data_IF_486513554036
#
_entry.id   IF_486513554036
#
_cell.length_a   1.000
_cell.length_b   1.000
_cell.length_c   1.000
_cell.angle_alpha   90.00
_cell.angle_beta   90.00
_cell.angle_gamma   90.00
#
_symmetry.space_group_name_H-M   'P 1'
#
loop_
_entity.id
_entity.type
_entity.pdbx_description
1 polymer ?
#
# COMPACT_ATOMS: atom_id res chain seq x y z
N UNK A 1 -24.81 30.90 -32.49
CA UNK A 1 -23.96 30.61 -31.75
C UNK A 1 -24.53 30.34 -29.96
N UNK A 2 -24.95 28.71 -30.23
CA UNK A 2 -25.77 28.32 -28.73
C UNK A 2 -25.78 26.74 -29.00
N UNK A 3 -24.72 26.11 -28.25
CA UNK A 3 -24.56 24.41 -27.86
C UNK A 3 -23.31 24.40 -27.03
N UNK A 4 -23.98 24.45 -25.54
CA UNK A 4 -22.91 24.18 -24.96
C UNK A 4 -23.67 24.38 -23.28
N UNK A 5 -24.89 23.51 -23.31
CA UNK A 5 -25.90 23.25 -21.88
C UNK A 5 -26.00 21.65 -22.05
N UNK A 6 -25.45 21.23 -22.74
CA UNK A 6 -26.20 19.73 -23.05
C UNK A 6 -25.63 18.64 -22.02
N UNK A 7 -24.59 19.02 -21.84
CA UNK A 7 -23.25 18.02 -20.84
C UNK A 7 -23.59 17.63 -19.16
N UNK A 8 -24.21 18.82 -18.64
CA UNK A 8 -24.70 19.10 -17.26
C UNK A 8 -25.93 18.59 -16.67
N UNK A 9 -26.87 17.81 -17.31
CA UNK A 9 -28.32 17.41 -17.05
C UNK A 9 -27.81 15.95 -16.41
N UNK A 10 -27.20 14.90 -17.04
CA UNK A 10 -26.69 14.03 -17.26
C UNK A 10 -26.46 13.07 -15.43
N UNK A 11 -25.88 13.97 -15.04
CA UNK A 11 -26.06 13.45 -13.18
C UNK A 11 -26.69 14.01 -12.40
N UNK A 12 -28.11 13.63 -12.67
CA UNK A 12 -29.10 13.58 -12.06
C UNK A 12 -29.45 12.11 -11.62
N UNK A 13 -28.18 11.67 -10.66
CA UNK A 13 -28.40 9.94 -10.44
C UNK A 13 -29.62 9.92 -9.91
N UNK A 14 -30.80 9.48 -10.17
CA UNK A 14 -32.30 8.90 -9.21
C UNK A 14 -31.91 8.32 -8.51
N UNK A 15 -31.55 8.52 -7.70
CA UNK A 15 -31.54 7.96 -6.43
C UNK A 15 -32.33 6.86 -6.16
N UNK A 16 -32.38 5.83 -6.93
CA UNK A 16 -33.69 4.87 -6.80
C UNK A 16 -33.83 4.51 -4.49
N UNK A 17 -35.24 4.76 -4.67
CA UNK A 17 -35.56 4.95 -3.34
C UNK A 17 -35.21 3.61 -2.49
N UNK A 18 -35.24 2.63 -3.24
CA UNK A 18 -35.14 1.14 -2.69
C UNK A 18 -33.44 1.15 -2.34
N UNK A 19 -32.29 2.25 -2.60
CA UNK A 19 -31.14 2.18 -1.87
C UNK A 19 -30.70 2.75 -0.48
N UNK A 20 -32.24 3.88 -0.02
CA UNK A 20 -32.19 4.37 0.97
C UNK A 20 -32.95 3.73 1.64
N UNK A 21 -33.60 2.75 1.81
CA UNK A 21 -34.41 1.51 2.08
C UNK A 21 -34.01 0.55 2.40
N UNK A 22 -32.82 -0.17 1.76
CA UNK A 22 -32.46 -1.41 2.22
C UNK A 22 -30.98 -1.76 2.05
N UNK A 23 -30.75 -1.54 3.67
CA UNK A 23 -29.49 -1.80 4.38
C UNK A 23 -29.31 -3.11 4.60
N UNK A 24 -27.67 -3.65 4.69
CA UNK A 24 -27.50 -4.31 5.08
C UNK A 24 -26.93 -5.10 5.93
N UNK A 25 -26.95 -5.65 6.87
CA UNK A 25 -26.48 -6.18 8.34
C UNK A 25 -27.07 -5.46 9.70
N UNK A 26 -25.93 -4.83 9.63
CA UNK A 26 -26.33 -3.15 10.31
C UNK A 26 -26.55 -1.46 10.56
N UNK A 27 -25.86 -1.46 8.80
CA UNK A 27 -26.15 -0.24 8.15
C UNK A 27 -27.83 -0.13 7.93
N UNK A 28 -28.75 0.82 8.28
CA UNK A 28 -29.86 0.60 7.92
C UNK A 28 -30.25 1.32 6.81
N UNK A 29 -29.55 2.42 6.34
CA UNK A 29 -29.43 2.94 4.53
C UNK A 29 -28.21 2.81 4.02
N UNK A 30 -27.66 3.28 2.48
CA UNK A 30 -26.27 2.89 1.84
C UNK A 30 -26.48 4.49 1.61
N UNK A 31 -27.28 5.44 1.76
CA UNK A 31 -26.89 6.57 1.70
C UNK A 31 -26.74 7.54 2.49
N UNK A 32 -27.18 7.29 3.66
CA UNK A 32 -26.24 7.60 4.90
C UNK A 32 -25.46 7.21 5.81
N UNK A 33 -24.63 7.74 6.88
CA UNK A 33 -23.22 7.72 7.13
C UNK A 33 -23.83 6.34 8.09
N UNK A 34 -22.47 5.66 8.46
CA UNK A 34 -23.04 4.66 9.40
C UNK A 34 -22.85 4.36 10.79
N UNK A 35 -24.47 4.51 10.91
CA UNK A 35 -24.66 5.26 12.63
C UNK A 35 -23.84 4.24 13.96
N UNK A 36 -23.10 3.44 13.47
CA UNK A 36 -22.46 2.30 14.48
C UNK A 36 -20.48 2.82 14.29
N UNK A 37 -20.31 3.40 13.31
CA UNK A 37 -19.23 3.62 13.10
C UNK A 37 -17.78 1.95 12.92
N UNK A 38 -18.88 1.31 12.26
CA UNK A 38 -18.27 -0.04 12.01
C UNK A 38 -17.52 0.03 10.76
N UNK A 39 -17.66 0.72 9.67
CA UNK A 39 -17.16 1.10 7.99
C UNK A 39 -16.69 1.89 8.11
N UNK A 40 -16.25 2.71 8.93
CA UNK A 40 -15.19 3.56 9.24
C UNK A 40 -13.68 3.18 9.90
N UNK A 41 -13.94 2.07 10.69
CA UNK A 41 -12.94 1.13 10.89
C UNK A 41 -12.65 0.43 10.01
N UNK A 42 -13.70 -0.26 9.30
CA UNK A 42 -13.01 -1.61 8.64
C UNK A 42 -12.50 -0.99 6.90
N UNK A 43 -12.20 0.15 6.70
CA UNK A 43 -12.44 0.95 6.24
C UNK A 43 -10.83 1.23 6.30
N UNK A 44 -10.41 2.14 7.37
CA UNK A 44 -9.28 2.55 7.88
C UNK A 44 -7.96 1.04 8.45
N UNK A 45 -8.74 -0.28 8.66
CA UNK A 45 -8.28 -1.32 8.98
C UNK A 45 -8.15 -2.14 7.32
N UNK A 46 -8.87 -1.72 6.86
CA UNK A 46 -7.91 -2.03 5.13
C UNK A 46 -6.81 -1.37 4.27
N UNK A 47 -6.97 -0.27 4.80
CA UNK A 47 -5.60 0.67 4.35
C UNK A 47 -4.49 0.26 4.95
N UNK A 48 -4.97 0.17 6.35
CA UNK A 48 -3.81 -0.49 7.12
C UNK A 48 -2.91 -1.11 7.07
N UNK A 49 -3.89 -2.11 6.60
CA UNK A 49 -3.27 -3.82 6.09
C UNK A 49 -2.76 -4.04 4.46
N UNK A 50 -3.14 -3.36 3.67
CA UNK A 50 -2.70 -2.80 2.34
C UNK A 50 -1.25 -2.71 2.73
N UNK A 51 -1.55 -1.02 3.38
CA UNK A 51 -0.11 -0.72 4.03
C UNK A 51 1.04 -1.50 4.28
N UNK A 52 0.62 -2.36 5.20
CA UNK A 52 1.80 -3.80 5.95
C UNK A 52 2.05 -4.61 4.90
N UNK A 53 0.51 -5.01 3.96
CA UNK A 53 1.38 -5.89 3.21
C UNK A 53 2.65 -5.61 1.98
N UNK A 54 1.81 -4.22 1.36
CA UNK A 54 2.70 -3.83 0.05
C UNK A 54 4.35 -3.34 0.88
N UNK A 55 4.28 -2.78 2.11
CA UNK A 55 5.63 -2.29 2.75
C UNK A 55 6.33 -3.05 3.46
N UNK A 56 7.35 -3.98 3.37
CA UNK A 56 8.48 -4.22 3.73
C UNK A 56 9.25 -3.67 4.55
N UNK A 57 9.26 -3.38 5.93
CA UNK A 57 10.66 -2.31 6.36
C UNK A 57 11.35 -3.35 7.70
N UNK A 58 12.70 -3.37 6.69
CA UNK A 58 13.34 -4.00 7.95
C UNK A 58 13.56 -3.35 9.94
N UNK A 59 13.62 -4.88 9.88
CA UNK A 59 12.70 -5.05 11.57
C UNK A 59 13.88 -3.96 12.56
N UNK A 60 13.76 -3.31 13.54
CA UNK A 60 14.35 -2.97 14.45
C UNK A 60 15.41 -2.80 14.92
N UNK A 61 15.82 -4.59 15.23
CA UNK A 61 17.17 -5.12 15.33
C UNK A 61 17.88 -5.36 13.86
N UNK A 62 17.66 -4.93 12.80
CA UNK A 62 18.52 -5.08 11.39
C UNK A 62 18.99 -4.06 10.93
N UNK A 63 17.89 -2.68 11.63
CA UNK A 63 18.38 -1.65 11.39
C UNK A 63 19.72 -1.10 12.51
N UNK A 64 19.46 -1.39 13.48
CA UNK A 64 20.35 -1.47 14.82
C UNK A 64 22.19 -2.41 14.26
N UNK A 65 21.91 -2.72 12.94
CA UNK A 65 22.93 -3.05 12.45
C UNK A 65 23.67 -2.82 11.35
N UNK A 66 22.59 -2.06 10.66
CA UNK A 66 23.16 -1.19 9.28
C UNK A 66 23.80 0.25 9.43
N UNK A 67 25.16 0.22 8.58
CA UNK A 67 25.76 1.75 8.89
C UNK A 67 24.85 2.98 9.16
N UNK A 68 25.10 4.02 9.57
CA UNK A 68 24.10 5.28 10.05
C UNK A 68 23.53 5.86 8.51
N UNK A 69 23.79 5.89 7.40
CA UNK A 69 23.15 6.90 6.38
C UNK A 69 21.85 5.81 5.90
N UNK A 70 22.28 4.56 6.06
CA UNK A 70 21.26 3.25 5.71
C UNK A 70 19.95 3.47 6.58
N UNK A 71 20.98 3.39 8.02
CA UNK A 71 19.83 3.42 8.43
C UNK A 71 18.77 4.54 9.09
N UNK A 72 19.14 5.94 8.16
CA UNK A 72 18.49 7.24 8.18
C UNK A 72 17.36 6.89 7.15
N UNK A 73 17.70 6.08 5.93
CA UNK A 73 16.43 6.23 5.18
C UNK A 73 15.64 5.55 5.60
N UNK A 74 16.01 4.43 5.95
CA UNK A 74 15.18 3.04 6.56
C UNK A 74 14.00 3.93 7.36
N UNK A 75 14.80 4.66 8.44
CA UNK A 75 14.04 5.18 9.12
C UNK A 75 13.03 6.44 9.00
N UNK A 76 13.48 6.93 7.46
CA UNK A 76 12.60 7.71 7.53
C UNK A 76 11.37 7.15 6.62
N UNK A 77 11.34 6.12 5.86
CA UNK A 77 10.45 4.98 5.44
C UNK A 77 9.43 4.43 6.51
N UNK A 78 10.25 3.85 7.48
CA UNK A 78 9.33 3.54 8.73
C UNK A 78 8.75 4.36 9.52
N UNK A 79 9.62 6.06 9.42
CA UNK A 79 8.34 6.98 10.13
C UNK A 79 7.31 7.21 8.92
N UNK A 80 7.28 7.14 7.60
CA UNK A 80 6.31 7.85 6.40
C UNK A 80 5.28 6.47 6.45
N UNK A 81 5.42 5.17 6.73
CA UNK A 81 4.43 4.35 6.86
C UNK A 81 3.57 4.39 8.36
N UNK A 82 4.04 4.50 9.38
CA UNK A 82 3.41 5.02 10.38
C UNK A 82 2.52 6.57 10.29
N UNK A 83 3.21 7.09 9.87
CA UNK A 83 2.60 8.70 9.18
C UNK A 83 1.16 8.16 8.62
N UNK A 84 1.39 7.34 7.21
CA UNK A 84 0.40 6.61 6.40
C UNK A 84 -0.83 6.25 6.89
N UNK A 85 -0.26 5.13 8.05
CA UNK A 85 -1.25 4.52 9.23
C UNK A 85 -2.41 5.68 10.11
N UNK A 86 -1.38 6.42 10.34
CA UNK A 86 -2.01 7.69 11.53
C UNK A 86 -2.87 8.11 10.36
N UNK A 87 -2.80 8.52 9.05
CA UNK A 87 -3.63 8.96 8.01
C UNK A 87 -4.87 8.11 7.85
N UNK A 88 -4.48 6.64 7.60
CA UNK A 88 -5.97 6.01 7.60
C UNK A 88 -6.64 6.17 8.79
N UNK A 89 -6.25 6.00 9.93
CA UNK A 89 -6.93 6.35 11.07
C UNK A 89 -7.82 7.84 11.22
N UNK A 90 -7.28 8.84 10.66
CA UNK A 90 -7.99 10.10 10.43
C UNK A 90 -9.29 9.76 9.32
N UNK A 91 -8.56 8.98 8.59
CA UNK A 91 -9.03 9.02 7.47
C UNK A 91 -10.97 8.61 7.80
N UNK A 92 -10.67 7.39 8.41
CA UNK A 92 -11.46 6.75 8.92
C UNK A 92 -12.80 7.41 10.35
N UNK A 93 -11.55 8.37 11.15
CA UNK A 93 -12.46 9.42 11.90
C UNK A 93 -13.25 10.35 11.47
N UNK A 94 -13.17 10.82 10.07
CA UNK A 94 -13.12 11.97 9.40
C UNK A 94 -14.92 11.62 8.60
N UNK A 95 -14.69 10.42 8.11
CA UNK A 95 -15.62 9.61 7.22
C UNK A 95 -17.16 9.39 8.35
N UNK A 96 -16.57 8.74 9.93
CA UNK A 96 -17.64 8.91 10.60
C UNK A 96 -18.78 10.73 10.74
N UNK A 97 -17.21 11.58 11.00
CA UNK A 97 -17.65 13.09 11.21
C UNK A 97 -18.34 14.02 9.87
N UNK A 98 -18.13 13.75 8.74
CA UNK A 98 -18.87 13.97 7.75
C UNK A 98 -20.09 12.88 7.24
N UNK A 99 -20.53 12.07 7.95
CA UNK A 99 -21.78 11.20 7.42
C UNK A 99 -21.36 10.51 5.92
N UNK A 100 -20.06 10.14 5.57
CA UNK A 100 -19.55 9.61 3.95
C UNK A 100 -20.79 8.39 3.81
N UNK A 101 -21.20 8.46 2.65
CA UNK A 101 -22.24 7.38 2.13
C UNK A 101 -21.75 6.03 2.14
N UNK A 102 -22.02 5.05 3.13
CA UNK A 102 -21.70 3.72 3.10
C UNK A 102 -21.86 2.81 2.37
N UNK A 103 -22.37 3.02 0.92
CA UNK A 103 -22.26 2.49 -0.27
C UNK A 103 -20.56 2.95 -0.99
N UNK A 104 -20.23 4.27 -0.70
CA UNK A 104 -19.03 4.50 -1.37
C UNK A 104 -17.87 3.73 -0.60
N UNK A 105 -17.77 3.38 1.00
CA UNK A 105 -17.46 2.75 1.80
C UNK A 105 -16.77 1.57 1.77
N UNK A 106 -18.20 0.81 1.19
CA UNK A 106 -18.37 -0.40 1.25
C UNK A 106 -17.67 -1.14 -0.05
N UNK A 107 -17.42 -0.24 -1.02
CA UNK A 107 -16.96 -0.23 -2.42
C UNK A 107 -15.33 0.05 -2.33
N UNK A 108 -15.00 0.89 -1.44
CA UNK A 108 -13.81 1.17 -1.27
C UNK A 108 -12.60 -0.02 -0.87
N UNK A 109 -13.66 -1.21 0.69
CA UNK A 109 -13.19 -1.32 1.41
C UNK A 109 -13.05 -3.04 0.32
N UNK A 110 -14.21 -3.34 -0.07
CA UNK A 110 -13.94 -3.79 -1.45
C UNK A 110 -13.17 -4.30 -2.52
N UNK A 111 -12.60 -3.11 -3.23
CA UNK A 111 -11.96 -2.62 -4.14
C UNK A 111 -10.45 -2.73 -3.56
N UNK A 112 -10.39 -2.12 -2.66
CA UNK A 112 -8.41 -2.41 -2.11
C UNK A 112 -8.28 -3.88 -1.43
N UNK A 113 -9.72 -4.61 -0.76
CA UNK A 113 -9.34 -5.74 0.00
C UNK A 113 -8.59 -6.97 -1.31
N UNK A 114 -10.15 -6.80 -2.62
CA UNK A 114 -9.69 -7.48 -3.62
C UNK A 114 -8.53 -7.43 -4.22
N UNK A 115 -7.62 -6.06 -4.64
CA UNK A 115 -6.63 -5.69 -4.92
C UNK A 115 -5.25 -6.09 -4.40
N UNK A 116 -5.47 -6.53 -3.07
CA UNK A 116 -4.37 -6.90 -2.36
C UNK A 116 -4.60 -8.72 -1.93
N UNK A 117 -6.00 -9.04 -2.40
CA UNK A 117 -5.91 -10.43 -2.21
C UNK A 117 -5.28 -10.48 -3.70
N UNK A 118 -5.57 -10.48 -4.36
CA UNK A 118 -5.04 -10.43 -5.91
C UNK A 118 -3.45 -10.36 -5.99
N UNK A 119 -2.82 -9.03 -5.26
CA UNK A 119 -1.02 -9.49 -5.42
C UNK A 119 -0.65 -10.40 -4.14
N UNK A 120 -1.69 -10.95 -3.27
CA UNK A 120 -1.20 -11.85 -2.39
C UNK A 120 -1.26 -13.07 -3.19
N UNK A 121 -1.85 -13.21 -3.82
CA UNK A 121 -2.21 -14.67 -4.39
C UNK A 121 -0.95 -14.71 -5.64
N UNK A 122 -0.90 -13.42 -6.63
CA UNK A 122 0.26 -13.97 -7.63
C UNK A 122 1.16 -13.86 -6.50
N UNK A 123 2.11 -13.26 -5.47
CA UNK A 123 3.07 -13.57 -4.87
C UNK A 123 3.76 -15.24 -4.38
N UNK A 124 2.60 -15.45 -3.71
CA UNK A 124 2.38 -16.64 -2.88
C UNK A 124 2.32 -18.00 -4.24
N UNK A 125 1.77 -17.53 -5.48
CA UNK A 125 1.63 -19.00 -6.41
C UNK A 125 1.98 -18.58 -7.92
N UNK A 126 2.56 -17.42 -8.15
CA UNK A 126 3.29 -17.25 -9.35
C UNK A 126 4.57 -16.84 -9.27
N UNK A 127 5.28 -15.84 -8.25
CA UNK A 127 6.49 -15.71 -8.00
C UNK A 127 7.36 -16.49 -6.62
N UNK A 128 7.09 -17.42 -6.19
CA UNK A 128 7.55 -18.38 -4.91
C UNK A 128 8.88 -18.54 -5.85
N UNK A 129 10.04 -17.84 -6.78
CA UNK A 129 11.00 -18.06 -7.08
C UNK A 129 11.51 -17.42 -6.21
N UNK A 130 13.23 -17.70 -5.87
CA UNK A 130 13.82 -17.21 -4.49
C UNK A 130 14.26 -15.70 -5.20
N UNK A 131 14.36 -14.83 -4.74
CA UNK A 131 14.65 -13.53 -4.95
C UNK A 131 16.09 -13.61 -5.83
N UNK A 132 16.00 -13.41 -6.83
CA UNK A 132 16.87 -13.14 -7.79
C UNK A 132 18.53 -12.41 -7.09
N UNK A 133 19.35 -13.16 -6.89
CA UNK A 133 20.68 -12.96 -5.98
C UNK A 133 21.11 -11.44 -6.38
N UNK A 134 21.02 -9.94 -5.57
CA UNK A 134 20.83 -8.69 -5.10
C UNK A 134 22.74 -8.53 -6.24
N UNK A 135 22.37 -7.46 -7.42
CA UNK A 135 23.25 -7.62 -8.68
C UNK A 135 25.15 -6.92 -7.18
N UNK A 136 25.79 -8.43 -7.72
CA UNK A 136 27.14 -8.76 -6.61
C UNK A 136 27.60 -7.87 -7.89
N UNK A 137 28.40 -7.22 -7.88
CA UNK A 137 29.86 -6.94 -8.55
C UNK A 137 30.69 -7.79 -8.77
N UNK A 138 31.14 -8.54 -9.21
CA UNK A 138 31.91 -9.92 -9.02
C UNK A 138 32.83 -9.23 -10.35
N UNK A 139 34.30 -8.54 -9.47
CA UNK A 139 35.47 -8.25 -10.34
C UNK A 139 35.83 -9.69 -10.45
N UNK A 140 35.96 -9.99 -11.95
CA UNK A 140 36.95 -10.95 -12.41
C UNK A 140 38.14 -10.39 -12.45
N UNK A 141 38.88 -10.37 -11.97
CA UNK A 141 40.63 -10.75 -11.80
C UNK A 141 40.92 -11.67 -13.33
N UNK A 142 41.07 -10.63 -14.23
CA UNK A 142 41.53 -11.05 -15.94
C UNK A 142 43.60 -11.41 -15.34
N UNK A 143 43.54 -12.85 -14.80
CA UNK A 143 44.95 -12.91 -14.66
C UNK A 143 45.64 -13.06 -16.04
N UNK A 144 46.23 -12.19 -16.67
CA UNK A 144 46.99 -12.07 -17.60
C UNK A 144 48.50 -13.39 -17.19
N UNK A 145 48.15 -13.93 -18.49
CA UNK A 145 49.61 -15.21 -18.25
C UNK A 145 50.61 -14.63 -18.52
N UNK A 146 51.61 -13.14 -19.01
CA UNK A 146 52.23 -12.46 -19.22
C UNK A 146 52.34 -11.56 -18.26
N UNK A 147 52.35 -11.13 -16.85
CA UNK A 147 52.39 -10.45 -15.90
C UNK A 147 52.93 -11.42 -14.87
N UNK A 148 54.32 -10.90 -14.62
CA UNK A 148 54.91 -11.71 -13.26
C UNK A 148 53.58 -10.94 -12.31
N UNK A 149 53.21 -11.98 -11.34
CA UNK A 149 52.99 -11.32 -9.90
C UNK A 149 53.75 -10.40 -8.90
N UNK A 150 53.82 -8.97 -8.79
CA UNK A 150 54.91 -7.97 -8.40
C UNK A 150 55.44 -8.68 -6.71
N UNK A 151 53.95 -9.54 -6.08
CA UNK A 151 54.12 -10.18 -4.62
C UNK A 151 55.19 -10.92 -4.61
N UNK A 152 55.64 -11.86 -5.80
CA UNK A 152 56.29 -13.07 -5.61
C UNK A 152 58.50 -12.76 -5.57
N UNK A 153 58.26 -11.46 -6.34
CA UNK A 153 59.75 -11.08 -5.93
C UNK A 153 60.13 -10.56 -4.73
N UNK A 154 59.23 -10.46 -4.08
CA UNK A 154 59.47 -9.95 -2.56
C UNK A 154 60.26 -10.98 -1.62
N UNK A 155 60.23 -11.88 -1.92
CA UNK A 155 60.32 -13.29 -0.98
C UNK A 155 61.75 -14.45 -1.49
N UNK A 156 62.66 -13.56 -1.85
CA UNK A 156 64.10 -14.24 -2.75
C UNK A 156 64.76 -12.89 -2.11
#
# INVERSE_FOLDING_TARGET
>A
MSSESDGAEHLHLTVEPTLANEGALWFPDLLAGDPTGALPLLLSASIVLNIRNGWHVASRKELADMPKMQMLQHGFWAGLRVFMQVLALNVGASTYFYEMPTALMIYWITSTNVATLQTWFLDKYMFAKPPLPSWSRRYTHYQSPTLSDPYRQKLL
#
